data_IF_085952745119
#
_entry.id   IF_085952745119
#
_cell.length_a   1.000
_cell.length_b   1.000
_cell.length_c   1.000
_cell.angle_alpha   90.00
_cell.angle_beta   90.00
_cell.angle_gamma   90.00
#
_symmetry.space_group_name_H-M   'P 1'
#
loop_
_entity.id
_entity.type
_entity.pdbx_description
1 polymer ?
#
# COMPACT_ATOMS: atom_id res chain seq x y z
N UNK A 1 -29.31 6.77 -72.38
CA UNK A 1 -29.11 5.01 -71.92
C UNK A 1 -27.86 5.62 -71.11
N UNK A 2 -27.72 5.72 -69.91
CA UNK A 2 -26.45 4.53 -68.73
C UNK A 2 -26.65 5.67 -67.78
N UNK A 3 -27.27 4.60 -66.77
CA UNK A 3 -27.29 4.63 -65.37
C UNK A 3 -26.12 4.21 -64.47
N UNK A 4 -25.57 5.15 -63.68
CA UNK A 4 -24.74 5.36 -62.63
C UNK A 4 -25.07 5.52 -61.49
N UNK A 5 -25.41 4.16 -60.10
CA UNK A 5 -25.94 4.41 -59.06
C UNK A 5 -24.40 4.80 -58.64
N UNK A 6 -24.35 5.89 -57.33
CA UNK A 6 -23.49 5.89 -56.64
C UNK A 6 -23.97 4.89 -55.07
N UNK A 7 -23.07 3.62 -55.22
CA UNK A 7 -23.05 3.17 -53.46
C UNK A 7 -22.37 3.88 -52.89
N UNK A 8 -23.11 4.15 -51.75
CA UNK A 8 -22.37 4.87 -50.87
C UNK A 8 -22.22 3.61 -49.27
N UNK A 9 -21.08 3.39 -49.44
CA UNK A 9 -20.02 2.51 -48.32
C UNK A 9 -20.38 3.12 -46.87
N UNK A 10 -21.79 2.45 -45.96
CA UNK A 10 -21.76 2.81 -44.54
C UNK A 10 -19.67 2.02 -44.08
N UNK A 11 -19.39 2.68 -44.01
CA UNK A 11 -17.52 2.23 -43.17
C UNK A 11 -17.87 2.16 -41.55
N UNK A 12 -19.09 1.34 -41.34
CA UNK A 12 -18.64 0.88 -39.70
C UNK A 12 -17.51 1.31 -38.97
N UNK A 13 -17.39 2.40 -38.52
CA UNK A 13 -15.77 2.62 -37.79
C UNK A 13 -15.92 1.55 -36.39
N UNK A 14 -15.72 0.39 -36.35
CA UNK A 14 -15.10 0.01 -35.24
C UNK A 14 -14.83 0.11 -34.38
N UNK A 15 -14.65 1.13 -33.65
CA UNK A 15 -13.76 1.07 -32.41
C UNK A 15 -12.95 0.43 -32.07
N UNK A 16 -11.70 0.13 -32.37
CA UNK A 16 -10.99 -0.64 -31.56
C UNK A 16 -10.59 -0.41 -30.11
N UNK A 17 -11.93 -1.01 -29.38
CA UNK A 17 -11.70 -0.87 -28.08
C UNK A 17 -10.08 -2.08 -27.75
N UNK A 18 -8.95 -1.64 -27.94
CA UNK A 18 -7.85 -2.64 -27.31
C UNK A 18 -8.07 -2.79 -25.78
N UNK A 19 -8.87 -3.62 -25.26
CA UNK A 19 -9.03 -4.29 -23.95
C UNK A 19 -7.32 -4.51 -24.02
N UNK A 20 -6.57 -4.24 -22.95
CA UNK A 20 -5.98 -4.64 -22.05
C UNK A 20 -6.51 -5.92 -21.77
N UNK A 21 -6.17 -7.32 -22.29
CA UNK A 21 -6.66 -8.51 -21.98
C UNK A 21 -4.76 -8.07 -20.42
N UNK A 22 -5.75 -8.39 -19.51
CA UNK A 22 -4.85 -8.39 -18.28
C UNK A 22 -4.23 -9.92 -17.83
N UNK A 23 -3.18 -9.96 -18.05
CA UNK A 23 -2.37 -11.92 -17.85
C UNK A 23 -2.64 -11.90 -16.40
N UNK A 24 -3.42 -11.37 -15.30
CA UNK A 24 -3.94 -12.07 -14.18
C UNK A 24 -5.05 -11.41 -14.24
N UNK A 25 -6.25 -12.59 -13.45
CA UNK A 25 -7.28 -12.23 -12.72
C UNK A 25 -7.33 -12.04 -11.42
N UNK A 26 -6.32 -12.10 -10.35
CA UNK A 26 -6.11 -12.15 -9.52
C UNK A 26 -4.71 -11.22 -9.41
N UNK A 27 -4.57 -10.48 -7.87
CA UNK A 27 -3.28 -10.18 -7.60
C UNK A 27 -3.38 -9.97 -5.87
N UNK A 28 -2.38 -10.44 -5.13
CA UNK A 28 -1.96 -9.93 -3.97
C UNK A 28 -1.51 -8.17 -3.32
N UNK A 29 -1.53 -8.41 -1.95
CA UNK A 29 -1.81 -7.28 -1.31
C UNK A 29 -0.99 -7.94 0.09
N UNK A 30 0.53 -7.45 0.28
CA UNK A 30 0.92 -8.62 1.42
C UNK A 30 1.01 -7.23 2.58
N UNK A 31 1.05 -8.02 3.86
CA UNK A 31 0.78 -7.43 4.76
C UNK A 31 1.85 -7.39 5.75
N UNK A 32 2.63 -6.48 6.37
CA UNK A 32 4.03 -6.93 7.01
C UNK A 32 3.29 -5.87 7.80
N UNK A 33 4.14 -6.40 9.45
CA UNK A 33 4.04 -5.18 10.59
C UNK A 33 5.42 -5.12 10.96
N UNK A 34 6.38 -5.93 12.08
CA UNK A 34 7.68 -5.99 12.12
C UNK A 34 8.83 -6.40 11.23
N UNK A 35 9.67 -5.99 10.81
CA UNK A 35 10.65 -6.10 10.23
C UNK A 35 11.59 -6.65 11.17
N UNK A 36 12.29 -7.56 11.69
CA UNK A 36 13.38 -7.69 12.95
C UNK A 36 13.54 -9.82 13.30
N UNK A 37 13.95 -9.29 14.45
CA UNK A 37 14.63 -10.77 14.43
C UNK A 37 14.12 -11.44 16.09
N UNK A 38 13.59 -12.69 16.19
CA UNK A 38 13.96 -13.70 15.47
C UNK A 38 11.96 -13.60 13.99
N UNK A 39 12.13 -14.77 13.43
CA UNK A 39 11.05 -14.67 12.55
C UNK A 39 9.60 -15.00 13.86
N UNK A 40 8.02 -14.49 13.56
CA UNK A 40 7.09 -14.98 14.29
C UNK A 40 5.88 -13.91 13.32
N UNK A 41 4.81 -14.61 13.97
CA UNK A 41 3.59 -14.30 13.30
C UNK A 41 3.66 -12.68 13.28
N UNK A 42 4.13 -11.84 13.88
CA UNK A 42 3.94 -10.70 13.64
C UNK A 42 5.28 -9.95 13.04
N UNK A 43 6.32 -10.63 12.83
CA UNK A 43 7.66 -9.91 12.19
C UNK A 43 8.30 -11.49 10.99
N UNK A 44 8.31 -10.58 10.36
CA UNK A 44 9.57 -11.02 8.96
C UNK A 44 10.40 -10.53 9.56
N UNK A 45 11.73 -11.52 9.07
CA UNK A 45 13.69 -11.14 9.68
C UNK A 45 13.70 -10.36 8.09
N UNK A 46 14.76 -9.50 8.00
CA UNK A 46 15.55 -8.56 7.24
C UNK A 46 15.55 -9.26 5.73
N UNK A 47 15.68 -10.87 6.64
CA UNK A 47 16.59 -11.77 5.63
C UNK A 47 15.37 -12.63 4.46
N UNK A 48 14.36 -13.22 5.09
CA UNK A 48 13.65 -13.81 4.64
C UNK A 48 12.97 -12.40 3.96
N UNK A 49 12.69 -11.40 4.22
CA UNK A 49 12.22 -9.66 3.66
C UNK A 49 12.50 -9.96 2.24
N UNK A 50 14.00 -10.27 1.89
CA UNK A 50 14.78 -10.42 0.86
C UNK A 50 14.40 -10.68 -0.04
N UNK A 51 14.33 -12.20 0.25
CA UNK A 51 14.01 -13.67 -0.05
C UNK A 51 12.29 -13.32 -0.78
N UNK A 52 11.57 -12.31 0.28
CA UNK A 52 10.57 -12.08 -0.44
C UNK A 52 10.47 -11.39 -1.64
N UNK A 53 10.90 -10.44 -1.70
CA UNK A 53 11.33 -9.13 -3.00
C UNK A 53 11.70 -9.99 -4.09
N UNK A 54 13.39 -10.75 -4.07
CA UNK A 54 13.26 -11.38 -4.90
C UNK A 54 12.37 -12.54 -4.99
N UNK A 55 11.43 -13.03 -4.60
CA UNK A 55 10.96 -14.19 -5.03
C UNK A 55 10.17 -13.36 -6.06
N UNK A 56 9.06 -12.02 -5.46
CA UNK A 56 7.99 -11.69 -6.34
C UNK A 56 8.47 -11.10 -7.73
N UNK A 57 9.93 -10.75 -7.76
CA UNK A 57 10.93 -9.95 -8.71
C UNK A 57 10.87 -11.16 -9.68
N UNK A 58 10.98 -12.68 -9.83
CA UNK A 58 11.36 -13.24 -10.28
C UNK A 58 10.14 -14.30 -10.74
N UNK A 59 9.31 -14.05 -10.29
CA UNK A 59 7.76 -14.55 -10.73
C UNK A 59 6.90 -13.57 -11.46
N UNK A 60 7.72 -12.78 -11.40
CA UNK A 60 6.93 -11.61 -12.49
C UNK A 60 5.94 -10.61 -11.89
N UNK A 61 5.72 -10.26 -10.95
CA UNK A 61 5.12 -9.39 -10.13
C UNK A 61 5.89 -8.03 -9.97
N UNK A 62 5.15 -7.11 -10.06
CA UNK A 62 5.31 -5.28 -10.25
C UNK A 62 4.86 -4.67 -9.21
N UNK A 63 5.59 -4.00 -8.28
CA UNK A 63 5.09 -3.12 -7.05
C UNK A 63 4.32 -1.98 -7.65
N UNK A 64 3.26 -1.90 -6.85
CA UNK A 64 2.16 -0.88 -6.75
C UNK A 64 1.74 -0.26 -5.52
N UNK A 65 1.59 0.95 -5.27
CA UNK A 65 1.22 1.32 -4.16
C UNK A 65 -0.17 1.37 -4.09
N UNK A 66 -1.14 1.53 -2.89
CA UNK A 66 -2.61 1.15 -3.21
C UNK A 66 -3.27 2.12 -3.74
N UNK A 67 -2.56 3.28 -3.79
CA UNK A 67 -2.99 4.66 -4.48
C UNK A 67 -3.11 4.67 -5.91
N UNK A 68 -1.99 3.83 -6.30
CA UNK A 68 -1.67 3.72 -8.10
C UNK A 68 -2.95 2.94 -8.50
N UNK A 69 -3.70 1.55 -7.53
CA UNK A 69 -4.74 0.82 -8.20
C UNK A 69 -5.88 1.58 -8.39
N UNK A 70 -6.40 3.12 -8.04
CA UNK A 70 -7.50 4.07 -8.06
C UNK A 70 -7.43 4.35 -9.52
N UNK A 71 -6.23 4.08 -10.44
CA UNK A 71 -6.19 4.93 -11.12
C UNK A 71 -6.35 3.34 -12.50
N UNK A 72 -6.57 1.93 -11.88
CA UNK A 72 -7.43 0.98 -12.92
C UNK A 72 -5.83 0.37 -13.42
N UNK A 73 -4.59 -0.09 -12.77
CA UNK A 73 -3.51 -0.37 -12.90
C UNK A 73 -2.75 0.00 -14.32
N UNK A 74 -2.96 1.28 -14.32
CA UNK A 74 -2.21 2.35 -14.81
C UNK A 74 -0.68 2.42 -14.83
N UNK A 75 0.16 1.60 -15.61
CA UNK A 75 1.48 1.85 -15.17
C UNK A 75 2.12 0.36 -14.94
N UNK A 76 1.47 -0.37 -14.90
CA UNK A 76 1.63 -2.46 -15.14
C UNK A 76 2.33 -2.56 -16.17
N UNK A 77 3.48 -2.98 -16.40
CA UNK A 77 3.84 -3.22 -17.83
C UNK A 77 3.26 -4.80 -18.05
N UNK A 78 3.28 -4.76 -19.54
CA UNK A 78 2.93 -5.89 -20.00
C UNK A 78 3.26 -7.24 -19.49
N UNK A 79 2.09 -8.27 -19.06
CA UNK A 79 2.90 -9.76 -18.77
C UNK A 79 3.27 -9.46 -17.27
N UNK A 80 3.18 -8.58 -16.78
CA UNK A 80 3.32 -8.37 -15.08
C UNK A 80 1.89 -8.62 -13.90
N UNK A 81 2.19 -9.18 -13.22
CA UNK A 81 0.97 -8.97 -12.39
C UNK A 81 1.45 -8.01 -10.93
N UNK A 82 -0.09 -7.09 -10.66
CA UNK A 82 0.49 -6.14 -9.53
C UNK A 82 0.97 -6.79 -8.46
N UNK A 83 1.82 -6.33 -7.58
CA UNK A 83 1.74 -6.65 -6.33
C UNK A 83 1.79 -5.31 -5.14
N UNK A 84 1.02 -5.08 -3.97
CA UNK A 84 1.25 -4.35 -2.92
C UNK A 84 1.78 -4.38 -1.45
N UNK A 85 2.90 -3.66 -1.37
CA UNK A 85 3.69 -3.94 0.09
C UNK A 85 3.10 -2.88 1.03
N UNK A 86 2.51 -3.93 1.43
CA UNK A 86 1.68 -2.59 3.16
C UNK A 86 2.12 -2.96 4.19
N UNK A 87 2.65 -1.51 4.97
CA UNK A 87 3.70 -1.86 6.04
C UNK A 87 2.68 -1.06 7.30
N UNK A 88 2.11 -1.96 8.36
CA UNK A 88 1.21 -1.65 9.52
C UNK A 88 2.13 -0.79 10.50
N UNK A 89 1.91 0.16 11.67
CA UNK A 89 2.46 0.45 12.72
C UNK A 89 3.18 0.76 12.79
N UNK A 90 4.47 1.09 11.80
CA UNK A 90 5.66 1.99 11.48
C UNK A 90 6.35 1.84 12.71
N UNK A 91 6.84 0.78 12.90
CA UNK A 91 8.18 0.26 13.84
C UNK A 91 9.67 0.50 13.29
N UNK A 92 10.22 1.25 14.29
CA UNK A 92 11.69 1.33 13.62
C UNK A 92 12.23 0.03 13.06
N UNK A 93 12.01 -0.85 12.78
CA UNK A 93 11.99 -1.97 11.66
C UNK A 93 11.68 -1.44 10.31
N UNK A 94 10.91 -0.74 10.22
CA UNK A 94 10.06 -0.23 8.84
C UNK A 94 11.15 1.05 7.64
N UNK A 95 11.36 1.34 8.85
CA UNK A 95 12.70 2.73 8.22
C UNK A 95 13.55 3.07 9.67
N UNK A 96 14.51 3.24 9.30
CA UNK A 96 15.64 3.91 10.58
C UNK A 96 16.89 4.29 10.02
N UNK A 97 17.28 5.38 10.23
CA UNK A 97 18.50 6.20 10.24
C UNK A 97 19.74 5.18 11.53
N UNK A 98 20.74 4.95 10.86
CA UNK A 98 21.94 4.51 11.72
C UNK A 98 22.88 5.63 12.23
N UNK A 99 23.56 5.73 13.79
CA UNK A 99 23.80 6.70 13.87
C UNK A 99 24.61 7.68 13.40
N UNK A 100 25.32 7.29 12.18
CA UNK A 100 26.13 7.42 10.60
C UNK A 100 25.14 8.21 10.19
N UNK A 101 24.29 8.39 10.12
CA UNK A 101 22.84 8.62 8.82
C UNK A 101 22.79 8.41 7.98
N UNK A 102 23.10 6.80 7.74
CA UNK A 102 23.13 6.05 6.88
C UNK A 102 21.63 5.24 7.13
N UNK A 103 20.96 4.54 5.71
CA UNK A 103 19.57 4.19 6.12
C UNK A 103 20.52 2.88 6.30
N UNK A 104 18.87 2.52 7.56
CA UNK A 104 20.26 0.97 8.03
C UNK A 104 19.39 -0.10 6.97
N UNK A 105 20.12 -0.54 6.38
CA UNK A 105 20.11 -1.71 5.26
C UNK A 105 19.34 -3.49 5.94
N UNK A 106 19.00 -3.21 6.95
CA UNK A 106 17.91 -4.53 7.37
C UNK A 106 16.41 -3.71 7.42
N UNK A 107 16.49 -2.60 7.63
CA UNK A 107 15.24 -2.16 7.47
C UNK A 107 14.05 -2.10 6.12
N UNK A 108 12.77 -2.18 6.41
CA UNK A 108 11.97 -2.58 5.10
C UNK A 108 12.54 -1.45 3.94
N UNK A 109 12.82 -0.12 4.12
CA UNK A 109 13.19 1.20 3.59
C UNK A 109 14.45 0.49 2.76
N UNK A 110 15.14 0.31 3.99
CA UNK A 110 16.67 0.12 3.37
C UNK A 110 16.89 -0.86 2.35
N UNK A 111 16.26 -2.09 2.50
CA UNK A 111 15.87 -3.63 1.64
C UNK A 111 15.57 -2.65 0.47
N UNK A 112 13.91 -2.63 0.17
CA UNK A 112 13.46 -1.75 -0.91
C UNK A 112 14.36 -1.02 -1.67
N UNK A 113 15.31 0.07 -1.26
CA UNK A 113 15.69 1.03 -1.48
C UNK A 113 17.13 0.36 -1.97
N UNK A 114 18.01 -0.68 -1.65
CA UNK A 114 19.20 -1.78 -1.94
C UNK A 114 18.70 -2.13 -3.01
N UNK A 115 17.29 -2.89 -3.41
CA UNK A 115 16.91 -4.02 -4.20
C UNK A 115 16.61 -2.88 -5.54
N UNK A 116 15.66 -1.62 -5.53
CA UNK A 116 15.57 -0.48 -6.67
C UNK A 116 17.12 -0.16 -7.36
N UNK A 117 17.80 -0.28 -6.25
CA UNK A 117 19.74 0.08 -6.89
C UNK A 117 20.03 -0.42 -7.51
N UNK A 118 19.92 -2.10 -7.00
CA UNK A 118 20.33 -3.15 -8.00
C UNK A 118 19.21 -3.25 -9.48
N UNK A 119 17.99 -3.32 -9.47
CA UNK A 119 17.55 -3.66 -10.07
C UNK A 119 16.48 -2.44 -10.08
N UNK A 120 16.45 -1.53 -11.51
CA UNK A 120 15.83 -0.11 -11.62
C UNK A 120 14.56 -0.48 -12.03
N UNK A 121 14.35 -2.13 -12.75
CA UNK A 121 13.08 -2.15 -13.15
C UNK A 121 11.88 -3.05 -12.10
N UNK A 122 12.63 -2.92 -11.13
CA UNK A 122 11.71 -2.85 -9.62
C UNK A 122 11.58 -1.68 -9.15
N UNK A 123 10.44 -0.54 -9.43
CA UNK A 123 10.13 0.69 -8.94
C UNK A 123 9.67 0.57 -7.11
N UNK A 124 10.72 1.54 -6.52
CA UNK A 124 10.15 1.71 -4.73
C UNK A 124 8.75 2.05 -5.07
N UNK A 125 7.91 1.47 -4.71
CA UNK A 125 6.24 0.94 -4.71
C UNK A 125 6.34 0.42 -3.23
N UNK A 126 5.37 0.89 -2.06
CA UNK A 126 5.27 -0.26 -1.22
C UNK A 126 4.10 1.28 -0.31
N UNK A 127 3.35 1.24 0.68
CA UNK A 127 2.38 1.72 1.47
C UNK A 127 2.81 1.26 2.67
N UNK A 128 2.87 2.45 3.37
CA UNK A 128 3.72 2.90 4.88
C UNK A 128 1.90 3.16 5.59
N UNK A 129 1.61 2.74 6.57
CA UNK A 129 0.64 3.16 7.73
C UNK A 129 1.08 3.18 9.07
N UNK A 130 1.88 4.81 9.10
CA UNK A 130 1.96 5.25 10.49
C UNK A 130 1.09 5.28 11.88
N UNK A 131 1.47 4.81 12.72
CA UNK A 131 0.76 5.07 13.76
C UNK A 131 1.58 6.92 14.50
N UNK A 132 0.46 7.77 15.00
CA UNK A 132 0.76 9.14 15.26
C UNK A 132 1.60 9.07 16.76
N UNK A 133 1.00 8.46 17.42
CA UNK A 133 1.37 8.05 18.94
C UNK A 133 0.93 7.15 19.87
N UNK A 134 1.42 6.06 20.49
CA UNK A 134 0.98 4.76 20.97
C UNK A 134 1.79 4.79 22.48
N UNK A 135 1.41 3.82 22.79
CA UNK A 135 2.52 3.47 23.96
C UNK A 135 3.33 2.68 23.83
N UNK A 136 3.90 2.71 22.55
CA UNK A 136 4.93 1.65 22.23
C UNK A 136 5.85 2.49 21.45
N UNK A 137 6.80 3.55 22.09
CA UNK A 137 7.30 4.57 21.31
C UNK A 137 8.17 4.07 20.20
N UNK A 138 8.42 2.80 19.93
CA UNK A 138 9.22 2.50 18.70
C UNK A 138 8.25 2.68 17.07
N UNK A 139 6.79 2.49 17.58
CA UNK A 139 6.02 2.69 16.76
C UNK A 139 4.97 4.18 16.34
N UNK A 140 6.31 4.98 17.43
CA UNK A 140 5.33 6.50 16.75
C UNK A 140 6.32 7.00 15.80
N UNK A 141 6.09 7.01 14.39
CA UNK A 141 6.32 7.50 13.42
C UNK A 141 7.89 7.03 13.00
N UNK A 142 8.14 5.49 12.96
CA UNK A 142 9.31 4.87 13.29
C UNK A 142 10.10 5.13 14.22
N UNK A 143 9.53 5.42 15.27
CA UNK A 143 10.62 5.65 16.71
C UNK A 143 11.84 6.39 16.83
N UNK A 144 12.08 7.18 16.05
CA UNK A 144 13.34 8.34 16.20
C UNK A 144 12.87 9.60 16.34
N UNK A 145 12.26 10.30 17.20
CA UNK A 145 11.97 11.50 17.83
C UNK A 145 12.51 12.60 17.17
N UNK A 146 12.07 13.54 16.34
CA UNK A 146 12.88 14.61 15.45
C UNK A 146 12.88 14.26 13.97
N UNK A 147 12.84 12.98 13.68
CA UNK A 147 13.08 12.59 12.45
C UNK A 147 11.73 12.05 11.52
N UNK A 148 10.80 12.62 11.92
CA UNK A 148 9.10 11.97 11.81
C UNK A 148 8.90 12.72 9.92
N UNK A 149 9.09 13.53 9.92
CA UNK A 149 9.01 14.69 8.63
C UNK A 149 9.89 14.26 8.15
N UNK A 150 11.77 14.29 8.31
CA UNK A 150 12.21 13.97 7.09
C UNK A 150 12.31 12.55 6.79
N UNK A 151 11.69 11.32 7.43
CA UNK A 151 11.17 9.71 6.96
C UNK A 151 9.90 10.30 6.50
N UNK A 152 8.78 10.46 6.58
CA UNK A 152 8.09 10.38 5.72
C UNK A 152 7.99 11.11 4.22
N UNK A 153 8.69 12.24 4.34
CA UNK A 153 9.39 12.50 3.46
C UNK A 153 10.01 11.77 2.20
N UNK A 154 10.77 11.57 3.21
CA UNK A 154 12.61 10.75 2.06
C UNK A 154 11.16 9.45 1.14
N UNK A 155 9.92 8.96 2.23
CA UNK A 155 9.39 7.58 1.85
C UNK A 155 8.67 8.34 0.72
N UNK A 156 8.00 9.18 0.46
CA UNK A 156 6.83 10.06 -0.44
C UNK A 156 8.17 10.49 -1.97
N UNK A 157 9.61 10.67 -1.55
CA UNK A 157 9.41 11.20 -2.77
C UNK A 157 10.49 10.25 -3.10
N UNK A 158 10.94 8.92 -2.86
CA UNK A 158 11.01 7.65 -3.48
C UNK A 158 9.70 7.67 -4.05
N UNK A 159 8.89 7.86 -4.11
CA UNK A 159 7.56 7.40 -4.75
C UNK A 159 6.68 6.18 -3.92
N UNK A 160 7.00 6.36 -2.79
CA UNK A 160 6.12 5.48 -1.69
C UNK A 160 5.00 5.84 -1.37
N UNK A 161 4.63 5.36 -0.61
CA UNK A 161 2.52 5.80 -0.16
C UNK A 161 2.52 5.80 1.40
N UNK A 162 2.43 7.16 1.90
CA UNK A 162 2.21 7.22 3.19
C UNK A 162 0.19 7.31 3.18
N UNK A 163 -0.11 5.82 3.71
CA UNK A 163 -1.48 6.00 4.13
C UNK A 163 -1.92 6.21 5.75
N UNK A 164 -2.84 6.19 6.01
CA UNK A 164 -3.08 6.43 8.15
C UNK A 164 -3.74 4.90 8.48
N UNK A 165 -3.00 4.97 9.67
CA UNK A 165 -3.70 3.87 10.79
C UNK A 165 -4.47 4.18 12.03
N UNK A 166 -5.46 5.19 11.81
CA UNK A 166 -5.81 6.13 12.80
C UNK A 166 -4.74 6.43 12.91
N UNK A 167 -4.73 7.60 14.71
CA UNK A 167 -3.72 8.44 15.41
C UNK A 167 -3.28 7.24 16.23
N UNK A 168 -4.68 6.77 17.27
CA UNK A 168 -3.60 5.63 18.25
C UNK A 168 -3.42 4.08 17.70
N UNK A 169 -3.72 3.86 16.54
CA UNK A 169 -4.27 2.33 16.36
C UNK A 169 -5.91 2.01 17.21
N UNK A 170 -6.56 3.03 17.27
CA UNK A 170 -7.96 3.23 17.31
C UNK A 170 -9.25 2.68 16.76
N UNK A 171 -9.40 1.54 17.37
CA UNK A 171 -10.29 0.46 16.94
C UNK A 171 -11.51 1.23 16.83
N UNK A 172 -12.03 1.11 15.43
CA UNK A 172 -13.59 1.54 14.95
C UNK A 172 -14.78 1.29 15.90
N UNK A 173 -15.11 0.33 16.30
CA UNK A 173 -15.97 -0.26 17.28
C UNK A 173 -15.84 0.22 18.69
N UNK A 174 -15.10 1.12 19.07
CA UNK A 174 -14.86 1.56 20.34
C UNK A 174 -15.44 3.21 20.22
N UNK A 175 -15.37 3.55 19.23
CA UNK A 175 -14.97 4.79 18.53
C UNK A 175 -16.42 5.04 18.42
N UNK A 176 -17.53 6.40 18.70
CA UNK A 176 -18.73 6.82 18.30
C UNK A 176 -18.43 7.61 16.51
N UNK A 177 -19.36 8.26 15.58
CA UNK A 177 -18.78 8.19 14.50
C UNK A 177 -18.05 9.71 14.76
N UNK A 178 -18.56 10.80 15.28
CA UNK A 178 -17.93 11.95 15.81
C UNK A 178 -15.90 11.36 16.69
N UNK A 179 -15.83 10.36 17.14
CA UNK A 179 -15.11 9.69 17.93
C UNK A 179 -13.89 9.02 16.34
N UNK A 180 -14.55 8.72 15.91
CA UNK A 180 -13.87 7.96 14.26
C UNK A 180 -13.62 9.37 13.14
N UNK A 181 -14.34 10.36 13.16
CA UNK A 181 -13.89 11.06 12.06
C UNK A 181 -12.44 12.19 13.16
N UNK A 182 -12.88 12.24 13.98
CA UNK A 182 -11.95 13.12 15.07
C UNK A 182 -10.58 12.33 14.86
N UNK A 183 -10.24 11.26 14.99
CA UNK A 183 -9.03 10.35 15.12
C UNK A 183 -8.13 10.01 13.74
N UNK A 184 -9.48 10.20 12.06
CA UNK A 184 -8.89 10.08 11.18
C UNK A 184 -8.30 11.39 10.72
N UNK A 185 -9.53 12.05 10.87
CA UNK A 185 -8.88 13.98 10.46
C UNK A 185 -7.63 14.37 11.63
N UNK A 186 -7.58 13.92 12.20
CA UNK A 186 -6.52 14.17 13.05
C UNK A 186 -4.97 13.57 12.38
N UNK A 187 -4.91 11.98 12.21
CA UNK A 187 -3.90 11.52 11.38
C UNK A 187 -3.89 11.86 10.13
N UNK A 188 -4.56 11.94 9.52
CA UNK A 188 -4.33 12.36 8.12
C UNK A 188 -4.24 13.62 7.99
N UNK A 189 -4.53 15.26 8.77
CA UNK A 189 -3.86 16.18 8.69
C UNK A 189 -2.42 15.94 8.98
N UNK A 190 -2.35 15.57 10.50
CA UNK A 190 -0.81 15.18 10.51
C UNK A 190 0.34 14.63 9.53
N UNK A 191 -0.57 13.52 9.29
CA UNK A 191 0.51 12.79 8.11
C UNK A 191 0.84 13.61 6.73
N UNK A 192 -0.36 14.23 6.37
CA UNK A 192 -0.30 15.06 5.31
C UNK A 192 0.75 16.39 5.23
N UNK A 193 0.74 16.88 6.62
CA UNK A 193 2.02 17.97 6.69
C UNK A 193 3.37 17.92 7.10
N UNK A 194 3.00 16.30 7.75
CA UNK A 194 4.64 15.82 7.74
C UNK A 194 5.64 15.43 6.45
N UNK A 195 4.39 14.78 6.27
CA UNK A 195 4.84 13.81 4.37
C UNK A 195 4.95 14.83 3.31
N UNK A 196 3.92 16.06 3.23
CA UNK A 196 3.86 16.82 2.19
C UNK A 196 2.85 16.26 1.14
N UNK A 197 2.21 15.05 1.46
CA UNK A 197 1.65 14.22 0.88
C UNK A 197 -0.21 14.08 0.79
N UNK A 198 -1.23 14.18 -0.04
CA UNK A 198 -2.76 13.42 0.12
C UNK A 198 -2.35 11.89 0.47
N UNK A 199 -3.50 12.06 1.49
CA UNK A 199 -3.47 10.41 2.46
C UNK A 199 -5.11 9.90 2.29
N UNK A 200 -5.01 8.89 1.21
CA UNK A 200 -6.30 8.39 0.99
C UNK A 200 -6.19 6.98 1.27
N UNK A 201 -5.60 6.08 1.80
CA UNK A 201 -5.70 4.75 1.92
C UNK A 201 -5.24 4.90 3.83
N UNK A 202 -6.41 3.57 4.31
CA UNK A 202 -6.49 3.29 5.39
C UNK A 202 -5.78 1.61 5.86
N UNK A 203 -5.33 1.55 6.28
CA UNK A 203 -5.43 -0.14 7.08
C UNK A 203 -5.98 0.25 8.79
N UNK A 204 -7.51 -0.62 8.51
CA UNK A 204 -7.99 -0.84 10.16
C UNK A 204 -7.69 -1.37 10.67
N UNK A 205 -7.11 -0.69 11.81
CA UNK A 205 -6.85 -1.19 13.86
C UNK A 205 -8.06 -2.35 13.56
N UNK A 206 -6.91 -3.54 13.95
CA UNK A 206 -7.57 -4.99 14.02
C UNK A 206 -8.78 -5.15 12.86
N UNK A 207 -8.32 -4.85 11.66
CA UNK A 207 -9.68 -5.12 10.66
C UNK A 207 -11.06 -4.79 11.04
N UNK A 208 -10.80 -4.19 12.14
CA UNK A 208 -12.66 -3.37 12.75
C UNK A 208 -13.00 -2.55 11.36
N UNK A 209 -14.51 -2.47 10.97
CA UNK A 209 -14.97 -0.97 9.83
C UNK A 209 -15.63 -0.36 11.05
N UNK A 210 -15.57 1.12 10.70
CA UNK A 210 -16.44 1.56 11.13
C UNK A 210 -18.27 1.55 11.08
N UNK A 211 -18.82 1.80 12.22
CA UNK A 211 -20.39 1.15 12.29
C UNK A 211 -20.71 2.14 10.45
N UNK A 212 -20.55 3.51 10.83
CA UNK A 212 -20.90 4.66 9.96
C UNK A 212 -20.00 4.64 8.93
N UNK A 213 -19.88 4.46 7.77
CA UNK A 213 -19.18 5.03 6.46
C UNK A 213 -18.55 6.10 5.93
N UNK A 214 -20.02 6.81 6.52
CA UNK A 214 -19.66 8.20 6.04
C UNK A 214 -18.33 9.03 6.70
N UNK A 215 -17.81 8.33 7.64
CA UNK A 215 -16.56 9.04 8.66
C UNK A 215 -15.37 9.21 7.99
N UNK A 216 -15.72 8.09 7.09
CA UNK A 216 -14.66 8.38 5.64
C UNK A 216 -13.88 9.48 5.22
N UNK A 217 -15.19 10.45 5.03
CA UNK A 217 -14.93 11.65 3.78
C UNK A 217 -15.48 13.16 5.18
N UNK A 218 -14.16 14.04 5.48
CA UNK A 218 -14.70 15.16 6.00
C UNK A 218 -14.07 16.03 6.54
N UNK A 219 -13.76 16.93 6.75
CA UNK A 219 -13.20 18.08 7.36
C UNK A 219 -12.72 17.83 9.15
N UNK A 220 -11.20 17.97 9.45
CA UNK A 220 -10.73 18.22 10.37
C UNK A 220 -9.69 18.89 10.49
N UNK A 221 -10.31 20.56 11.28
CA UNK A 221 -9.21 21.67 11.38
C UNK A 221 -8.96 22.37 9.98
N UNK A 222 -10.18 22.69 9.16
CA UNK A 222 -9.67 22.80 7.84
C UNK A 222 -9.14 22.18 7.20
N UNK A 223 -8.38 20.96 7.28
CA UNK A 223 -8.06 20.04 6.27
C UNK A 223 -9.01 18.86 5.94
N UNK A 224 -9.56 19.09 5.02
CA UNK A 224 -10.37 17.91 3.80
C UNK A 224 -9.92 17.26 3.87
N UNK A 225 -10.67 15.94 3.93
CA UNK A 225 -10.08 14.32 3.53
C UNK A 225 -11.36 13.10 3.60
N UNK A 226 -10.59 12.19 2.57
CA UNK A 226 -11.62 11.02 1.94
C UNK A 226 -10.95 10.14 2.00
N UNK A 227 -11.03 8.79 2.38
CA UNK A 227 -10.29 8.02 2.09
C UNK A 227 -11.05 7.00 1.26
N UNK A 228 -10.03 6.47 0.48
CA UNK A 228 -10.65 5.91 -0.99
C UNK A 228 -9.94 4.41 -1.18
N UNK A 229 -9.56 4.09 -0.35
CA UNK A 229 -8.78 2.70 -0.01
C UNK A 229 -8.65 2.53 1.31
N UNK A 230 -9.23 0.76 1.73
CA UNK A 230 -9.51 0.34 2.70
C UNK A 230 -8.61 -1.18 2.77
N UNK A 231 -7.78 -1.16 3.25
CA UNK A 231 -6.92 -2.24 4.11
C UNK A 231 -6.86 -3.35 5.12
N UNK A 232 -7.93 -4.42 4.85
CA UNK A 232 -8.58 -5.38 5.52
C UNK A 232 -7.43 -6.71 5.87
N UNK A 233 -8.05 -6.57 7.36
CA UNK A 233 -7.27 -8.21 7.88
C UNK A 233 -7.35 -9.18 7.34
N UNK A 234 -8.22 -9.35 5.82
CA UNK A 234 -8.57 -10.50 5.55
C UNK A 234 -7.65 -11.66 4.48
N UNK A 235 -7.21 -12.27 4.62
CA UNK A 235 -6.11 -13.15 3.83
C UNK A 235 -7.01 -13.62 2.62
N UNK A 236 -5.89 -13.59 1.40
CA UNK A 236 -6.67 -13.83 0.17
C UNK A 236 -5.99 -12.86 -1.05
N UNK A 237 -6.31 -13.19 -2.07
CA UNK A 237 -5.84 -12.66 -3.44
C UNK A 237 -7.12 -11.65 -3.37
N UNK A 238 -7.04 -10.47 -3.85
CA UNK A 238 -7.93 -9.88 -4.53
C UNK A 238 -7.98 -9.74 -6.49
N UNK A 239 -9.27 -10.01 -6.90
CA UNK A 239 -9.84 -9.87 -7.97
C UNK A 239 -9.54 -8.67 -8.86
N UNK A 240 -9.42 -8.43 -9.96
CA UNK A 240 -9.14 -7.55 -10.99
C UNK A 240 -10.25 -5.90 -10.41
N UNK A 241 -11.40 -7.11 -10.53
CA UNK A 241 -12.53 -5.82 -10.38
C UNK A 241 -13.19 -5.62 -8.56
N UNK A 242 -11.63 -5.69 -7.83
CA UNK A 242 -11.67 -5.62 -6.50
C UNK A 242 -12.82 -4.47 -6.13
N UNK A 243 -13.11 -4.63 -4.94
CA UNK A 243 -13.92 -2.99 -3.79
C UNK A 243 -12.53 -2.42 -3.10
N UNK A 244 -12.68 -1.00 -4.02
CA UNK A 244 -11.25 -0.50 -3.20
C UNK A 244 -11.72 -0.01 -1.54
N UNK A 245 -12.67 -0.27 -0.88
CA UNK A 245 -13.05 -0.31 0.43
C UNK A 245 -13.09 -1.66 1.01
N UNK A 246 -12.59 -2.64 0.33
CA UNK A 246 -12.35 -4.07 0.80
C UNK A 246 -11.61 -4.92 0.58
N UNK A 247 -9.86 -4.39 0.29
CA UNK A 247 -8.86 -4.66 0.21
C UNK A 247 -8.69 -6.06 1.16
N UNK A 248 -8.22 -7.14 0.37
CA UNK A 248 -8.21 -8.49 1.03
C UNK A 248 -6.36 -7.98 1.37
N UNK A 249 -6.06 -8.96 2.46
CA UNK A 249 -4.41 -8.63 2.25
C UNK A 249 -3.91 -10.04 3.11
N UNK A 250 -3.21 -10.43 2.66
CA UNK A 250 -1.88 -11.68 2.82
C UNK A 250 -0.81 -11.80 3.79
N UNK A 251 -0.93 -11.51 5.54
CA UNK A 251 0.03 -11.48 5.57
C UNK A 251 1.36 -12.49 5.60
N UNK A 252 2.28 -11.71 5.62
CA UNK A 252 3.78 -11.92 4.85
C UNK A 252 4.60 -12.79 6.07
N UNK A 253 3.50 -14.20 6.26
CA UNK A 253 4.62 -15.00 6.87
C UNK A 253 4.50 -16.60 6.18
N UNK A 254 5.16 -17.61 6.65
CA UNK A 254 5.94 -18.66 5.76
C UNK A 254 4.42 -19.40 5.48
N UNK A 255 3.75 -19.89 6.07
CA UNK A 255 2.48 -20.41 5.95
C UNK A 255 1.41 -19.95 4.94
N UNK A 256 1.35 -18.62 4.82
CA UNK A 256 0.64 -17.73 3.86
C UNK A 256 1.50 -17.51 2.43
N UNK A 257 2.99 -17.48 2.80
CA UNK A 257 3.78 -17.36 1.17
C UNK A 257 3.45 -18.60 0.70
N UNK A 258 3.28 -19.91 1.62
CA UNK A 258 3.40 -21.67 0.70
C UNK A 258 1.78 -21.54 0.50
N UNK A 259 0.56 -21.08 1.26
CA UNK A 259 -0.36 -21.27 0.73
C UNK A 259 -1.14 -20.33 -0.19
N UNK A 260 -0.29 -18.92 -0.73
CA UNK A 260 -0.84 -18.20 -1.61
C UNK A 260 -0.31 -18.38 -2.57
N UNK A 261 1.40 -18.72 -2.61
CA UNK A 261 2.42 -18.39 -3.64
C UNK A 261 3.01 -19.95 -3.99
N UNK A 262 2.88 -20.78 -3.11
CA UNK A 262 3.29 -22.27 -3.49
C UNK A 262 4.47 -22.51 -3.13
N UNK A 263 5.32 -21.09 -2.40
CA UNK A 263 6.46 -21.11 -2.19
C UNK A 263 7.33 -22.29 -1.14
N UNK A 264 8.07 -22.85 -1.20
CA UNK A 264 8.68 -23.60 0.03
C UNK A 264 9.44 -22.90 0.12
N UNK A 265 9.95 -22.41 1.14
CA UNK A 265 10.53 -21.36 1.81
C UNK A 265 11.93 -22.81 2.78
#
# INVERSE_FOLDING_TARGET
>A
MNKRAAIIFFTCLMLNSCAFAAAFDKFPVLEYHLIGRPEGRWQRTPENFRKDIEWLHRNNYYPMNLRDLLAGFKGLPKGKTPVVLTFDDSSSGQFRYLPDGRIDPESAAGILKAFHDKRPDWPLRATFFPLIETNAPDRNLFGQKGLEAKKLRQLAEWGMEIGTHTYSHDPFDKLSPAGARRTLGRSIKKLSELSGTNIVSLALPQGIYPNDMSVLKGEYQGHAYEIKLMAEVAGGLNPINFDPLHIKRIQAIDEEWRKFFGRKL
#
